data_IF_519733703426
#
_entry.id   IF_519733703426
#
_cell.length_a   1.000
_cell.length_b   1.000
_cell.length_c   1.000
_cell.angle_alpha   90.00
_cell.angle_beta   90.00
_cell.angle_gamma   90.00
#
_symmetry.space_group_name_H-M   'P 1'
#
loop_
_entity.id
_entity.type
_entity.pdbx_description
1 polymer ?
#
# COMPACT_ATOMS: atom_id res chain seq x y z
N UNK A 1 19.78 20.02 12.74
CA UNK A 1 18.57 19.21 12.75
C UNK A 1 17.67 18.61 11.54
N UNK A 2 17.29 17.38 10.69
CA UNK A 2 16.45 17.05 9.67
C UNK A 2 15.36 18.54 10.18
N UNK A 3 14.62 18.34 9.03
CA UNK A 3 13.33 19.20 9.11
C UNK A 3 12.41 18.00 9.01
N UNK A 4 11.78 17.42 10.08
CA UNK A 4 11.05 16.21 10.18
C UNK A 4 9.67 17.12 10.83
N UNK A 5 8.71 17.33 9.63
CA UNK A 5 6.98 17.99 10.12
C UNK A 5 6.32 16.70 10.27
N UNK A 6 5.15 16.80 11.00
CA UNK A 6 4.77 15.80 11.29
C UNK A 6 3.41 15.62 10.05
N UNK A 7 3.47 14.60 9.54
CA UNK A 7 2.55 14.57 8.41
C UNK A 7 1.04 13.73 9.25
N UNK A 8 1.17 13.67 10.36
CA UNK A 8 -0.05 13.10 11.22
C UNK A 8 0.25 13.38 12.86
N UNK A 9 -0.92 14.05 13.26
CA UNK A 9 -0.59 14.20 14.68
C UNK A 9 -1.79 14.97 15.28
N UNK A 10 -2.21 13.20 16.26
CA UNK A 10 -3.33 12.97 16.70
C UNK A 10 -3.35 12.29 17.80
N UNK A 11 -4.14 11.93 18.59
CA UNK A 11 -4.53 11.43 19.78
C UNK A 11 -3.31 10.64 20.34
N UNK A 12 -1.91 11.29 20.53
CA UNK A 12 -0.77 10.64 21.27
C UNK A 12 0.06 10.14 20.01
N UNK A 13 -0.64 9.79 18.41
CA UNK A 13 0.05 9.29 17.26
C UNK A 13 0.72 10.49 16.36
N UNK A 14 1.75 10.25 16.11
CA UNK A 14 2.71 11.33 15.26
C UNK A 14 3.30 10.64 14.16
N UNK A 15 2.92 10.53 13.53
CA UNK A 15 3.58 10.40 11.21
C UNK A 15 4.49 10.88 11.30
N UNK A 16 5.92 11.07 11.33
CA UNK A 16 6.67 12.23 10.15
C UNK A 16 6.60 11.94 9.20
N UNK A 17 6.63 13.21 8.48
CA UNK A 17 6.88 13.18 7.15
C UNK A 17 8.34 13.61 6.81
N UNK A 18 8.78 12.75 6.57
CA UNK A 18 10.51 12.81 5.85
C UNK A 18 10.90 13.21 4.26
N UNK A 19 11.47 14.17 4.49
CA UNK A 19 12.44 14.57 3.09
C UNK A 19 13.27 13.43 2.38
N UNK A 20 12.60 12.54 1.82
CA UNK A 20 13.58 11.49 1.66
C UNK A 20 15.08 11.83 0.42
N UNK A 21 14.95 12.82 -0.37
CA UNK A 21 16.41 12.87 -0.95
C UNK A 21 17.29 13.33 -0.26
N UNK A 22 17.45 14.03 1.21
CA UNK A 22 18.47 14.12 2.32
C UNK A 22 18.87 12.80 2.27
N UNK A 23 18.33 11.20 2.71
CA UNK A 23 18.83 9.99 2.78
C UNK A 23 19.88 10.00 1.42
N UNK A 24 19.23 9.71 0.53
CA UNK A 24 19.71 9.47 -0.90
C UNK A 24 20.92 10.04 -1.17
N UNK A 25 20.87 11.71 -1.33
CA UNK A 25 21.52 12.82 -1.71
C UNK A 25 22.31 13.98 -0.67
N UNK A 26 22.32 13.64 0.72
CA UNK A 26 21.91 14.95 1.37
C UNK A 26 23.63 14.51 1.59
N UNK A 27 24.30 15.31 2.27
CA UNK A 27 25.19 15.28 2.93
C UNK A 27 25.75 14.49 4.37
N UNK A 28 26.72 14.00 4.66
CA UNK A 28 26.82 12.86 5.54
C UNK A 28 25.73 12.65 7.01
N UNK A 29 25.56 14.78 7.63
CA UNK A 29 24.88 14.86 8.84
C UNK A 29 23.04 14.93 8.21
N UNK A 30 22.79 15.21 6.80
CA UNK A 30 21.48 15.11 6.88
C UNK A 30 21.36 13.53 6.27
N UNK A 31 21.96 12.71 5.94
CA UNK A 31 21.58 11.41 5.66
C UNK A 31 21.80 10.82 6.73
N UNK A 32 22.51 10.66 8.20
CA UNK A 32 22.77 10.38 9.28
C UNK A 32 21.40 10.51 10.15
N UNK A 33 20.72 12.11 10.07
CA UNK A 33 19.77 12.76 10.95
C UNK A 33 18.33 12.48 9.63
N UNK A 34 18.19 12.03 8.42
CA UNK A 34 17.43 11.52 7.80
C UNK A 34 16.96 10.05 8.51
N UNK A 35 17.98 9.31 8.82
CA UNK A 35 18.05 8.01 9.13
C UNK A 35 17.43 7.64 10.64
N UNK A 36 17.81 8.32 11.29
CA UNK A 36 17.16 8.52 12.21
C UNK A 36 15.95 9.00 12.73
N UNK A 37 15.50 9.82 11.79
CA UNK A 37 14.18 9.81 11.75
C UNK A 37 13.40 8.97 11.24
N UNK A 38 13.53 8.32 10.28
CA UNK A 38 12.91 7.12 9.70
C UNK A 38 13.09 5.79 11.02
N UNK A 39 13.81 5.56 11.59
CA UNK A 39 13.95 4.18 12.81
C UNK A 39 13.05 4.95 13.80
N UNK A 40 13.33 6.16 14.37
CA UNK A 40 12.06 6.89 15.16
C UNK A 40 11.05 6.52 14.94
N UNK A 41 10.14 7.00 13.63
CA UNK A 41 9.08 6.40 13.16
C UNK A 41 8.59 5.70 13.22
N UNK A 42 9.72 4.25 12.92
CA UNK A 42 9.09 3.22 12.50
C UNK A 42 9.07 2.41 14.14
N UNK A 43 10.24 2.56 15.13
CA UNK A 43 9.92 2.35 16.27
C UNK A 43 8.92 2.92 17.43
N UNK A 44 8.08 3.99 17.10
CA UNK A 44 7.32 4.56 17.77
C UNK A 44 5.50 4.55 16.63
N UNK A 45 5.63 5.36 15.72
CA UNK A 45 4.26 5.11 15.31
C UNK A 45 3.86 3.68 14.41
N UNK A 46 4.94 2.98 14.40
CA UNK A 46 5.31 2.21 13.00
C UNK A 46 4.57 2.56 11.47
N UNK A 47 4.64 3.97 10.98
CA UNK A 47 4.57 4.46 10.49
C UNK A 47 5.27 5.55 10.14
N UNK A 48 5.53 6.06 8.37
CA UNK A 48 6.50 7.26 8.13
C UNK A 48 5.47 7.60 6.75
N UNK A 49 5.30 8.92 6.96
CA UNK A 49 5.28 9.64 5.14
C UNK A 49 6.55 9.79 4.47
N UNK A 50 7.16 9.83 3.19
CA UNK A 50 8.24 10.07 2.52
C UNK A 50 7.98 10.98 1.67
N UNK A 51 8.34 12.20 1.60
CA UNK A 51 8.28 13.44 -0.13
C UNK A 51 9.46 12.76 -0.48
N UNK A 52 9.64 13.51 -1.68
CA UNK A 52 11.03 13.57 -2.84
C UNK A 52 11.62 11.91 -3.28
N UNK A 53 10.79 11.23 -3.01
CA UNK A 53 10.53 9.69 -3.54
C UNK A 53 11.43 9.97 -4.63
N UNK A 54 12.59 9.32 -5.04
CA UNK A 54 12.65 8.81 -6.50
C UNK A 54 11.83 8.47 -7.44
N UNK A 55 10.79 8.28 -7.33
CA UNK A 55 9.72 7.74 -8.36
C UNK A 55 9.05 9.16 -9.06
N UNK A 56 8.85 9.28 -10.14
CA UNK A 56 8.61 10.33 -11.12
C UNK A 56 7.13 10.75 -10.91
N UNK A 57 6.16 11.63 -10.44
CA UNK A 57 5.21 11.91 -11.07
C UNK A 57 3.98 11.44 -12.30
N UNK A 58 4.27 11.48 -12.95
CA UNK A 58 4.41 10.50 -14.28
C UNK A 58 4.00 9.44 -13.91
N UNK A 59 5.29 8.56 -13.86
CA UNK A 59 5.13 7.42 -13.78
C UNK A 59 3.77 6.99 -12.48
N UNK A 60 4.15 7.57 -11.30
CA UNK A 60 2.40 7.14 -10.71
C UNK A 60 1.15 7.44 -11.03
N UNK A 61 1.14 8.60 -11.63
CA UNK A 61 -0.16 8.93 -12.31
C UNK A 61 -0.29 7.47 -13.77
N UNK A 62 0.39 7.44 -14.37
CA UNK A 62 0.46 6.46 -15.44
C UNK A 62 -0.12 5.19 -14.21
N UNK A 63 0.34 4.61 -13.15
CA UNK A 63 0.32 3.66 -12.47
C UNK A 63 -1.55 3.55 -11.99
N UNK A 64 -1.58 4.82 -11.38
CA UNK A 64 -2.80 4.85 -10.81
C UNK A 64 -4.42 4.98 -12.20
N UNK A 65 -3.94 5.14 -13.58
CA UNK A 65 -4.92 5.46 -14.42
C UNK A 65 -5.20 4.13 -15.21
N UNK A 66 -3.77 3.18 -14.86
CA UNK A 66 -3.81 1.74 -15.32
C UNK A 66 -4.47 1.05 -14.31
N UNK A 67 -4.20 1.15 -13.02
CA UNK A 67 -5.17 0.30 -12.24
C UNK A 67 -6.52 0.39 -12.55
N UNK A 68 -7.26 2.12 -12.14
CA UNK A 68 -8.85 2.08 -12.81
C UNK A 68 -9.06 1.19 -13.92
N UNK A 69 -8.13 1.76 -14.33
CA UNK A 69 -8.56 1.14 -16.23
C UNK A 69 -8.38 -0.30 -16.04
N UNK A 70 -7.89 -1.84 -15.45
CA UNK A 70 -8.32 -2.71 -15.13
C UNK A 70 -9.81 -2.52 -14.45
N UNK A 71 -9.72 -1.85 -12.95
CA UNK A 71 -10.67 -2.71 -12.30
C UNK A 71 -12.23 -1.92 -13.00
N UNK A 72 -12.23 -1.31 -14.05
CA UNK A 72 -13.31 -0.74 -14.65
C UNK A 72 -13.73 -1.87 -15.60
N UNK A 73 -12.77 -3.02 -15.70
CA UNK A 73 -13.55 -3.73 -16.50
C UNK A 73 -14.62 -4.76 -16.04
N UNK A 74 -15.08 -5.51 -17.01
CA UNK A 74 -15.88 -6.65 -16.66
C UNK A 74 -15.58 -7.96 -15.46
N UNK A 75 -16.28 -7.56 -14.59
CA UNK A 75 -16.38 -8.81 -13.75
C UNK A 75 -15.54 -10.30 -14.38
N UNK A 76 -16.19 -10.79 -15.05
CA UNK A 76 -15.81 -12.20 -15.39
C UNK A 76 -14.36 -12.23 -16.39
N UNK A 77 -13.74 -10.80 -16.42
CA UNK A 77 -12.36 -10.28 -17.45
C UNK A 77 -11.52 -10.24 -16.40
N UNK A 78 -11.97 -9.56 -14.77
CA UNK A 78 -10.87 -9.78 -13.85
C UNK A 78 -10.83 -11.18 -13.19
N UNK A 79 -11.91 -12.08 -13.26
CA UNK A 79 -11.99 -13.46 -12.31
C UNK A 79 -11.01 -14.52 -13.10
N UNK A 80 -10.91 -13.63 -14.05
CA UNK A 80 -10.15 -14.91 -15.30
C UNK A 80 -8.58 -14.85 -14.93
N UNK A 81 -8.23 -13.55 -14.20
CA UNK A 81 -7.30 -13.39 -13.81
C UNK A 81 -6.82 -13.64 -12.09
N UNK A 82 -7.81 -14.39 -11.53
CA UNK A 82 -8.03 -14.58 -10.24
C UNK A 82 -6.96 -15.07 -9.57
N UNK A 83 -6.62 -14.75 -8.14
CA UNK A 83 -5.59 -15.57 -7.22
C UNK A 83 -5.55 -17.30 -7.42
N UNK A 84 -4.33 -17.62 -7.46
CA UNK A 84 -4.80 -19.65 -7.03
C UNK A 84 -4.34 -19.85 -6.00
N UNK A 85 -2.70 -19.71 -5.80
CA UNK A 85 -2.35 -20.30 -4.39
C UNK A 85 -1.70 -19.26 -3.26
N UNK A 86 -1.65 -19.38 -2.16
CA UNK A 86 -0.63 -18.52 -1.41
C UNK A 86 0.72 -18.66 -1.26
N UNK A 87 0.89 -19.65 -1.92
CA UNK A 87 2.55 -19.41 -2.92
C UNK A 87 3.09 -18.34 -3.82
N UNK A 88 1.94 -18.58 -4.66
CA UNK A 88 2.11 -18.01 -5.82
C UNK A 88 1.72 -15.82 -5.12
N UNK A 89 0.87 -16.08 -4.73
CA UNK A 89 0.25 -14.83 -3.96
C UNK A 89 0.18 -13.73 -5.19
N UNK A 90 -0.49 -14.03 -6.67
CA UNK A 90 -0.33 -13.14 -7.89
C UNK A 90 -1.75 -13.58 -8.21
N UNK A 91 -2.48 -12.53 -9.05
CA UNK A 91 -4.01 -12.50 -9.26
C UNK A 91 -5.01 -11.50 -8.72
N UNK A 92 -5.92 -11.68 -9.42
CA UNK A 92 -7.39 -10.96 -8.76
C UNK A 92 -7.91 -11.28 -7.61
N UNK A 93 -8.14 -10.71 -6.52
CA UNK A 93 -9.17 -11.19 -5.31
C UNK A 93 -9.94 -10.27 -5.44
N UNK A 94 -11.14 -11.29 -5.78
CA UNK A 94 -12.80 -10.51 -5.54
C UNK A 94 -13.30 -10.76 -4.33
N UNK A 95 -14.00 -9.69 -3.59
CA UNK A 95 -14.96 -9.69 -2.66
C UNK A 95 -15.48 -11.18 -2.47
N UNK A 96 -15.01 -11.48 -1.39
CA UNK A 96 -15.90 -12.71 -1.20
C UNK A 96 -16.93 -12.74 -0.43
N UNK A 97 -17.94 -13.59 -0.91
CA UNK A 97 -18.87 -13.65 0.21
C UNK A 97 -18.28 -14.49 1.38
N UNK A 98 -18.42 -14.27 2.59
CA UNK A 98 -18.81 -15.10 3.63
C UNK A 98 -19.49 -15.98 3.73
N UNK A 99 -19.29 -17.55 3.62
CA UNK A 99 -20.68 -18.25 3.80
C UNK A 99 -20.32 -18.93 5.05
N UNK A 100 -21.79 -18.78 5.96
CA UNK A 100 -21.98 -19.31 7.23
C UNK A 100 -21.43 -21.21 7.14
N UNK A 101 -20.73 -21.91 7.93
CA UNK A 101 -20.28 -23.02 8.10
C UNK A 101 -21.41 -24.07 7.55
N UNK A 102 -22.97 -23.74 7.96
CA UNK A 102 -23.62 -24.41 7.88
C UNK A 102 -24.61 -24.27 6.77
N UNK A 103 -24.52 -23.75 5.75
CA UNK A 103 -25.04 -24.01 4.62
C UNK A 103 -25.36 -24.80 3.67
N UNK A 104 -25.47 -26.39 3.58
CA UNK A 104 -25.41 -26.78 2.93
C UNK A 104 -25.95 -26.43 1.55
N UNK A 105 -25.29 -27.22 0.32
CA UNK A 105 -25.53 -26.85 -1.19
C UNK A 105 -27.07 -27.21 -1.44
N UNK A 106 -27.85 -26.12 -1.73
CA UNK A 106 -29.26 -26.31 -1.91
C UNK A 106 -28.99 -27.55 -3.15
N UNK A 107 -29.74 -28.80 -3.04
CA UNK A 107 -29.94 -29.48 -3.98
C UNK A 107 -30.58 -29.06 -5.18
N UNK A 108 -29.26 -28.63 -6.27
CA UNK A 108 -29.90 -28.86 -7.78
C UNK A 108 -31.49 -29.87 -8.04
N UNK A 109 -32.14 -29.24 -8.04
CA UNK A 109 -33.05 -30.40 -8.91
C UNK A 109 -32.89 -30.33 -10.04
N UNK A 110 -32.39 -31.81 -10.65
CA UNK A 110 -32.49 -31.88 -12.00
C UNK A 110 -34.23 -32.42 -12.07
N UNK A 111 -34.38 -31.35 -13.30
CA UNK A 111 -35.42 -31.89 -13.60
C UNK A 111 -35.37 -31.73 -15.27
#
# INVERSE_FOLDING_TARGET
MASSTSAVNSNNLVIPLVNFSHFLHGTPSQRLSTAQAILHGFQTAGFIYLTHTPIPPSTLQTTFKTSASFFSRSQPYKEALGWTTPESNRGYVSHGREKTPWLRPARRHQT
#
